data_IF_819166379090
#
_entry.id   IF_819166379090
#
_cell.length_a   1.000
_cell.length_b   1.000
_cell.length_c   1.000
_cell.angle_alpha   90.00
_cell.angle_beta   90.00
_cell.angle_gamma   90.00
#
_symmetry.space_group_name_H-M   'P 1'
#
loop_
_entity.id
_entity.type
_entity.pdbx_description
1 polymer ?
#
# COMPACT_ATOMS: atom_id res chain seq x y z
N UNK A 1 -2.70 -3.78 9.27
CA UNK A 1 -1.96 -4.68 8.73
C UNK A 1 -2.05 -6.00 7.64
N UNK A 2 -2.91 -6.92 8.31
CA UNK A 2 -3.08 -7.86 7.44
C UNK A 2 -3.82 -7.95 6.10
N UNK A 3 -4.81 -7.24 6.21
CA UNK A 3 -5.52 -6.96 5.26
C UNK A 3 -4.53 -6.06 3.86
N UNK A 4 -2.98 -5.61 3.75
CA UNK A 4 -2.44 -5.14 2.88
C UNK A 4 -1.49 -6.34 2.76
N UNK A 5 -1.02 -7.19 3.53
CA UNK A 5 -0.18 -8.52 3.48
C UNK A 5 -0.71 -9.28 2.67
N UNK A 6 -2.49 -9.52 2.79
CA UNK A 6 -3.05 -10.39 1.81
C UNK A 6 -3.17 -9.75 0.13
N UNK A 7 -3.63 -8.39 0.01
CA UNK A 7 -3.28 -7.62 -0.64
C UNK A 7 -2.13 -7.62 -1.67
N UNK A 8 -0.80 -7.69 -1.09
CA UNK A 8 0.41 -8.04 -1.61
C UNK A 8 0.46 -9.61 -1.94
N UNK A 9 -0.08 -10.20 -1.54
CA UNK A 9 -0.37 -11.89 -2.05
C UNK A 9 -0.91 -11.95 -2.94
N UNK A 10 -1.89 -11.53 -3.21
CA UNK A 10 -2.82 -11.44 -4.71
C UNK A 10 -2.04 -10.67 -5.73
N UNK A 11 -1.92 -9.92 -5.37
CA UNK A 11 -0.89 -8.76 -6.41
C UNK A 11 0.10 -9.66 -6.71
N UNK A 12 1.55 -10.01 -5.77
CA UNK A 12 2.43 -11.08 -6.49
C UNK A 12 2.32 -12.51 -7.56
N UNK A 13 0.97 -12.64 -6.63
CA UNK A 13 0.34 -13.93 -7.54
C UNK A 13 0.25 -13.70 -8.82
N UNK A 14 -0.99 -12.53 -9.10
CA UNK A 14 -1.17 -12.03 -9.78
C UNK A 14 -0.50 -11.90 -11.60
N UNK A 15 0.39 -11.01 -11.19
CA UNK A 15 2.08 -10.80 -11.67
C UNK A 15 2.66 -11.70 -11.93
N UNK A 16 2.87 -12.79 -11.45
CA UNK A 16 3.73 -14.03 -11.47
C UNK A 16 2.88 -15.09 -12.66
N UNK A 17 1.53 -14.89 -12.49
CA UNK A 17 0.98 -15.61 -13.23
C UNK A 17 1.08 -14.89 -15.02
N UNK A 18 0.74 -13.93 -14.79
CA UNK A 18 1.19 -12.49 -15.92
C UNK A 18 2.62 -12.77 -16.92
N UNK A 19 3.63 -13.08 -15.74
CA UNK A 19 5.07 -12.96 -16.63
C UNK A 19 5.26 -14.56 -17.07
N UNK A 20 4.68 -15.29 -16.23
CA UNK A 20 4.29 -16.97 -16.80
C UNK A 20 3.73 -17.04 -17.98
N UNK A 21 2.88 -16.12 -18.01
CA UNK A 21 2.42 -16.26 -19.35
C UNK A 21 3.17 -15.39 -20.85
N UNK A 22 3.66 -14.33 -20.43
CA UNK A 22 4.42 -13.44 -21.40
C UNK A 22 5.59 -14.44 -21.93
N UNK A 23 6.09 -14.73 -20.85
CA UNK A 23 7.75 -15.70 -21.48
C UNK A 23 7.03 -16.64 -22.36
N UNK A 24 5.97 -17.35 -22.65
CA UNK A 24 5.37 -17.96 -23.21
C UNK A 24 5.44 -17.45 -25.27
N UNK A 25 4.81 -15.85 -24.91
CA UNK A 25 4.83 -14.92 -26.29
C UNK A 25 6.37 -14.95 -26.81
N UNK A 26 5.88 -15.38 -28.35
CA UNK A 26 7.10 -15.51 -29.19
C UNK A 26 7.49 -13.99 -29.54
N UNK A 27 6.43 -12.89 -28.87
CA UNK A 27 6.75 -11.17 -29.24
C UNK A 27 7.38 -10.96 -27.94
N UNK A 28 7.11 -11.50 -26.57
CA UNK A 28 8.23 -11.31 -25.68
C UNK A 28 9.77 -11.97 -25.11
N UNK A 29 9.93 -12.66 -26.61
CA UNK A 29 11.14 -13.37 -26.21
C UNK A 29 12.73 -12.61 -26.60
N UNK A 30 12.37 -11.24 -26.65
CA UNK A 30 13.38 -10.71 -27.10
C UNK A 30 13.75 -9.34 -25.98
N UNK A 31 12.37 -9.68 -24.94
CA UNK A 31 12.25 -8.49 -24.12
C UNK A 31 13.32 -8.69 -22.85
N UNK A 32 14.30 -7.62 -23.10
CA UNK A 32 15.30 -7.97 -21.55
C UNK A 32 14.58 -8.65 -20.13
N UNK A 33 14.81 -9.34 -19.46
CA UNK A 33 14.44 -10.13 -17.86
C UNK A 33 14.27 -8.79 -17.27
N UNK A 34 15.32 -8.35 -17.23
CA UNK A 34 15.91 -7.20 -16.41
C UNK A 34 15.06 -5.68 -16.59
N UNK A 35 14.40 -5.40 -17.47
CA UNK A 35 13.38 -4.58 -18.00
C UNK A 35 11.72 -5.31 -17.02
N UNK A 36 11.41 -6.48 -16.94
CA UNK A 36 10.57 -6.89 -16.54
C UNK A 36 10.33 -7.09 -15.29
N UNK A 37 11.47 -7.47 -14.72
CA UNK A 37 11.58 -6.89 -12.96
C UNK A 37 11.63 -5.88 -12.91
N UNK A 38 12.25 -4.40 -13.48
CA UNK A 38 12.22 -2.81 -13.18
C UNK A 38 10.44 -2.83 -13.37
N UNK A 39 10.10 -3.39 -14.35
CA UNK A 39 8.67 -2.70 -14.53
C UNK A 39 7.88 -3.31 -12.50
N UNK A 40 7.93 -4.74 -12.89
CA UNK A 40 7.63 -5.61 -11.52
C UNK A 40 7.44 -4.93 -10.30
N UNK A 41 9.02 -4.26 -10.25
CA UNK A 41 8.95 -3.62 -9.39
C UNK A 41 8.48 -1.64 -8.97
N UNK A 42 8.39 -1.30 -9.98
CA UNK A 42 7.82 -0.05 -10.34
C UNK A 42 6.20 -0.14 -9.65
N UNK A 43 5.63 -1.15 -10.60
CA UNK A 43 3.80 -1.72 -9.98
C UNK A 43 3.89 -1.89 -8.36
N UNK A 44 4.66 -2.58 -8.12
CA UNK A 44 4.73 -2.61 -6.53
C UNK A 44 4.62 -1.64 -5.81
N UNK A 45 5.60 -0.79 -6.01
CA UNK A 45 6.07 0.36 -5.47
C UNK A 45 5.10 1.48 -5.41
N UNK A 46 4.09 1.59 -6.88
CA UNK A 46 2.81 2.71 -6.90
C UNK A 46 1.41 1.35 -6.17
N UNK A 47 1.75 0.25 -6.23
CA UNK A 47 0.60 -0.05 -5.05
C UNK A 47 0.58 0.05 -3.69
N UNK A 48 2.24 0.06 -3.10
CA UNK A 48 2.34 0.40 -1.61
C UNK A 48 1.96 1.88 -1.77
N UNK A 49 2.04 2.83 -2.21
CA UNK A 49 2.10 4.14 -2.10
C UNK A 49 0.58 4.26 -2.38
N UNK A 50 0.07 3.93 -2.80
CA UNK A 50 -1.81 3.89 -3.28
C UNK A 50 -2.33 3.55 -1.75
N UNK A 51 -1.96 2.32 -1.54
CA UNK A 51 -2.04 1.76 -0.09
C UNK A 51 -2.16 2.28 1.08
N UNK A 52 -1.00 3.26 1.16
CA UNK A 52 0.01 4.22 1.99
C UNK A 52 -0.92 5.76 1.80
N UNK A 53 -1.22 5.68 0.90
CA UNK A 53 -2.76 7.08 0.70
C UNK A 53 -3.47 7.37 1.26
N UNK A 54 -4.16 5.82 0.89
CA UNK A 54 -5.87 5.56 1.10
C UNK A 54 -5.83 5.36 2.52
N UNK A 55 -4.83 4.63 3.58
CA UNK A 55 -5.08 4.28 4.58
C UNK A 55 -4.85 5.62 5.55
N UNK A 56 -3.87 6.90 4.80
CA UNK A 56 -3.91 8.26 5.62
C UNK A 56 -4.76 8.70 4.97
N UNK A 57 -5.83 8.53 4.55
CA UNK A 57 -7.15 9.23 4.48
C UNK A 57 -8.56 8.66 5.69
N UNK A 58 -7.73 7.12 5.81
CA UNK A 58 -8.79 7.17 6.90
C UNK A 58 -8.39 6.97 7.99
N UNK A 59 -6.98 7.68 8.36
CA UNK A 59 -6.77 8.25 9.88
C UNK A 59 -7.16 9.52 10.01
N UNK A 60 -7.68 10.30 9.17
CA UNK A 60 -8.27 11.75 9.19
C UNK A 60 -9.03 11.96 10.27
N UNK A 61 -8.84 11.45 11.88
CA UNK A 61 -9.04 12.03 13.05
C UNK A 61 -8.06 13.33 13.55
N UNK A 62 -8.81 14.56 13.87
CA UNK A 62 -7.71 15.80 14.20
C UNK A 62 -7.87 15.23 15.66
N UNK A 63 -6.01 15.26 15.99
CA UNK A 63 -5.38 14.59 17.40
C UNK A 63 -6.00 15.84 18.59
N UNK A 64 -6.27 15.72 19.37
CA UNK A 64 -6.50 16.77 20.36
C UNK A 64 -5.70 16.53 21.44
N UNK A 65 -4.62 17.09 21.77
CA UNK A 65 -3.69 17.13 22.67
C UNK A 65 -3.98 16.69 24.24
N UNK A 66 -3.33 15.79 25.22
CA UNK A 66 -3.69 16.07 26.81
C UNK A 66 -3.66 17.18 26.77
N UNK A 67 -4.44 17.67 27.56
CA UNK A 67 -4.48 19.23 28.51
C UNK A 67 -4.79 19.00 29.76
N UNK A 68 -3.67 19.46 30.91
CA UNK A 68 -4.62 19.86 32.32
C UNK A 68 -5.17 21.09 32.43
N UNK A 69 -6.60 20.56 32.99
CA UNK A 69 -7.22 21.74 33.46
C UNK A 69 -6.83 22.74 35.06
N UNK A 70 -5.74 22.06 35.66
CA UNK A 70 -5.47 22.33 37.12
C UNK A 70 -6.07 21.56 38.21
N UNK A 71 -7.07 20.09 37.84
CA UNK A 71 -7.39 19.41 38.51
C UNK A 71 -7.10 18.15 38.45
N UNK A 72 -7.18 18.30 37.18
CA UNK A 72 -6.73 16.38 36.35
C UNK A 72 -6.27 16.65 35.17
N UNK A 73 -5.40 15.42 34.52
CA UNK A 73 -4.80 15.37 33.37
C UNK A 73 -6.41 14.80 32.15
N UNK A 74 -6.55 15.47 31.36
CA UNK A 74 -7.66 15.10 30.31
C UNK A 74 -6.92 14.27 29.46
N UNK A 75 -7.15 12.99 28.98
CA UNK A 75 -6.43 12.64 27.51
C UNK A 75 -6.40 12.84 26.64
N UNK A 76 -5.35 12.91 25.50
CA UNK A 76 -5.80 13.19 24.47
C UNK A 76 -6.90 12.16 23.81
N UNK A 77 -7.44 12.80 22.42
CA UNK A 77 -8.59 11.74 21.87
C UNK A 77 -8.39 12.41 20.59
N UNK A 78 -8.57 11.67 19.14
CA UNK A 78 -8.44 11.56 18.22
C UNK A 78 -10.13 11.81 17.81
N UNK A 79 -10.31 12.95 17.16
CA UNK A 79 -11.76 13.69 16.65
C UNK A 79 -11.82 13.50 15.14
N UNK A 80 -12.94 12.31 15.07
CA UNK A 80 -13.30 12.24 13.30
C UNK A 80 -14.06 13.39 13.19
N UNK A 81 -14.66 13.94 12.36
CA UNK A 81 -15.44 14.40 11.58
C UNK A 81 -16.49 13.46 11.12
N UNK A 82 -17.16 13.69 11.53
CA UNK A 82 -18.57 12.17 10.96
C UNK A 82 -19.24 12.29 9.40
#
# INVERSE_FOLDING_TARGET
>A
MIKIIILLAILLILLFLVISRINNFILFSRVPKLLIASIFVFFTLIFLLSIRFLNNIESKGTYIPAKYDGVDLIPGKVEVEK
#
